data_IF_290624290295
#
_entry.id   IF_290624290295
#
_cell.length_a   1.000
_cell.length_b   1.000
_cell.length_c   1.000
_cell.angle_alpha   90.00
_cell.angle_beta   90.00
_cell.angle_gamma   90.00
#
_symmetry.space_group_name_H-M   'P 1'
#
loop_
_entity.id
_entity.type
_entity.pdbx_description
1 polymer ?
#
# COMPACT_ATOMS: atom_id res chain seq x y z
N UNK A 1 40.78 8.21 -43.86
CA UNK A 1 39.92 9.30 -43.56
C UNK A 1 38.27 8.72 -43.24
N UNK A 2 37.78 8.71 -42.75
CA UNK A 2 36.18 8.34 -42.56
C UNK A 2 35.79 8.56 -41.23
N UNK A 3 35.38 9.27 -40.65
CA UNK A 3 34.44 10.21 -39.80
C UNK A 3 33.07 9.07 -39.57
N UNK A 4 32.29 7.90 -39.07
CA UNK A 4 31.34 7.89 -38.52
C UNK A 4 30.66 8.57 -37.38
N UNK A 5 29.73 9.81 -37.67
CA UNK A 5 29.06 9.84 -36.26
C UNK A 5 28.74 8.90 -35.52
N UNK A 6 28.68 9.45 -33.78
CA UNK A 6 28.50 9.21 -32.65
C UNK A 6 26.69 9.33 -32.80
N UNK A 7 25.98 8.56 -32.69
CA UNK A 7 24.49 8.73 -32.30
C UNK A 7 24.17 8.84 -31.31
N UNK A 8 24.10 9.18 -30.50
CA UNK A 8 23.72 9.24 -29.01
C UNK A 8 22.15 9.41 -28.70
N UNK A 9 22.04 8.34 -28.23
CA UNK A 9 20.37 7.75 -28.22
C UNK A 9 19.95 8.12 -26.45
N UNK A 10 19.43 9.38 -26.40
CA UNK A 10 18.92 9.59 -24.98
C UNK A 10 17.47 8.88 -24.61
N UNK A 11 17.84 7.52 -24.58
CA UNK A 11 16.58 7.01 -23.76
C UNK A 11 15.73 7.96 -22.47
N UNK A 12 15.30 9.11 -22.61
CA UNK A 12 14.85 9.50 -21.27
C UNK A 12 13.46 8.43 -20.98
N UNK A 13 13.61 7.66 -20.01
CA UNK A 13 12.59 7.11 -19.54
C UNK A 13 12.38 7.98 -18.52
N UNK A 14 11.72 8.92 -18.38
CA UNK A 14 10.72 9.67 -17.65
C UNK A 14 10.17 8.56 -16.67
N UNK A 15 10.34 8.72 -15.44
CA UNK A 15 9.86 7.79 -14.25
C UNK A 15 8.25 8.86 -13.85
N UNK A 16 7.80 7.81 -14.01
CA UNK A 16 6.31 8.03 -13.76
C UNK A 16 6.29 8.44 -12.42
N UNK A 17 6.85 9.18 -11.62
CA UNK A 17 6.19 9.82 -9.97
C UNK A 17 4.63 9.90 -9.66
N UNK A 18 3.95 8.41 -9.41
CA UNK A 18 2.64 8.21 -8.92
C UNK A 18 2.80 9.00 -7.83
N UNK A 19 2.45 10.41 -8.38
CA UNK A 19 1.65 10.75 -6.54
C UNK A 19 1.36 10.13 -5.36
N UNK A 20 2.42 10.21 -4.03
CA UNK A 20 1.77 9.83 -2.71
C UNK A 20 0.22 9.66 -3.54
N UNK A 21 -0.80 8.55 -3.13
CA UNK A 21 -2.37 9.16 -2.96
C UNK A 21 -1.86 10.27 -1.69
N UNK A 22 -2.93 10.83 -1.57
CA UNK A 22 -3.33 11.86 -0.72
C UNK A 22 -3.93 11.06 0.80
N UNK A 23 -2.91 11.73 1.54
CA UNK A 23 -2.82 11.36 3.29
C UNK A 23 -4.88 10.74 2.91
N UNK A 24 -5.13 9.87 3.17
CA UNK A 24 -6.46 9.49 4.18
C UNK A 24 -7.19 9.76 5.40
N UNK A 25 -7.48 10.71 5.40
CA UNK A 25 -7.97 11.19 6.79
C UNK A 25 -8.41 10.57 7.72
N UNK A 26 -7.38 9.79 8.23
CA UNK A 26 -7.69 8.62 9.44
C UNK A 26 -7.76 9.41 10.79
N UNK A 27 -8.79 9.12 11.22
CA UNK A 27 -9.10 9.90 12.34
C UNK A 27 -8.07 8.77 13.73
N UNK A 28 -7.91 9.71 14.94
CA UNK A 28 -6.80 8.69 15.85
C UNK A 28 -8.00 7.56 16.71
N UNK A 29 -9.31 8.06 16.31
CA UNK A 29 -10.42 6.77 16.94
C UNK A 29 -10.22 5.52 16.15
N UNK A 30 -10.10 5.94 14.71
CA UNK A 30 -10.29 4.75 13.84
C UNK A 30 -8.86 3.53 14.03
N UNK A 31 -7.63 3.77 14.33
CA UNK A 31 -6.54 3.08 14.73
C UNK A 31 -6.71 2.79 16.49
N UNK A 32 -7.30 3.47 17.41
CA UNK A 32 -7.37 3.04 18.47
C UNK A 32 -7.76 1.90 19.08
N UNK A 33 -7.61 1.15 19.94
CA UNK A 33 -7.45 -0.48 20.46
C UNK A 33 -7.23 -0.76 22.09
N UNK A 34 -7.42 -1.80 22.26
CA UNK A 34 -7.46 -2.48 23.83
C UNK A 34 -6.38 -3.76 23.70
N UNK A 35 -6.77 -4.69 22.75
CA UNK A 35 -6.24 -5.93 22.27
C UNK A 35 -6.03 -5.91 20.96
N UNK A 36 -4.95 -7.23 20.38
CA UNK A 36 -4.86 -7.30 18.90
C UNK A 36 -6.19 -7.53 18.35
N UNK A 37 -7.37 -7.97 18.62
CA UNK A 37 -8.22 -8.61 18.78
C UNK A 37 -9.30 -7.77 18.37
N UNK A 38 -9.10 -6.45 18.64
CA UNK A 38 -9.78 -5.22 18.09
C UNK A 38 -9.54 -4.35 17.04
N UNK A 39 -8.03 -4.94 16.10
CA UNK A 39 -7.24 -4.74 15.30
C UNK A 39 -7.26 -5.55 13.75
N UNK A 40 -8.04 -5.19 12.44
CA UNK A 40 -7.41 -5.85 11.36
C UNK A 40 -6.86 -5.06 10.61
N UNK A 41 -6.28 -5.90 9.52
CA UNK A 41 -5.69 -5.34 8.63
C UNK A 41 -6.62 -5.13 7.29
N UNK A 42 -6.49 -3.34 6.72
CA UNK A 42 -7.49 -3.30 5.52
C UNK A 42 -6.31 -3.19 4.44
N UNK A 43 -6.61 -3.89 3.33
CA UNK A 43 -5.91 -3.21 1.92
C UNK A 43 -6.71 -1.59 1.70
N UNK A 44 -5.82 -0.38 1.50
CA UNK A 44 -6.86 1.02 1.89
C UNK A 44 -6.51 1.36 -0.14
N UNK A 45 -6.02 0.45 -0.95
CA UNK A 45 -6.52 0.75 -2.21
C UNK A 45 -6.50 -0.48 -2.92
N UNK A 46 -6.96 -0.23 -4.22
CA UNK A 46 -7.78 -1.67 -5.04
C UNK A 46 -6.97 -2.38 -5.36
N UNK A 47 -5.30 -2.54 -5.53
CA UNK A 47 -4.43 -3.62 -5.42
C UNK A 47 -4.05 -3.91 -3.49
N UNK A 48 -3.92 -5.13 -3.37
CA UNK A 48 -3.22 -5.70 -2.24
C UNK A 48 -1.44 -4.62 -2.16
N UNK A 49 -1.36 -5.01 -1.08
CA UNK A 49 0.00 -4.21 -0.67
C UNK A 49 1.05 -5.04 -1.19
N UNK A 50 1.07 -6.02 -1.79
CA UNK A 50 2.18 -7.37 -2.40
C UNK A 50 2.23 -6.49 -4.03
N UNK A 51 1.19 -5.99 -4.90
CA UNK A 51 0.55 -5.74 -5.86
C UNK A 51 0.78 -3.90 -6.15
N UNK A 52 1.24 -3.09 -5.22
CA UNK A 52 1.08 -1.86 -5.62
C UNK A 52 0.11 -0.77 -4.94
N UNK A 53 -0.40 -1.81 -3.61
CA UNK A 53 -1.17 -1.18 -2.80
C UNK A 53 -1.04 -1.00 -1.46
N UNK A 54 -1.40 -0.73 -0.60
CA UNK A 54 -1.20 -0.56 0.77
C UNK A 54 -2.14 -1.01 1.58
N UNK A 55 -1.21 -1.51 2.95
CA UNK A 55 -2.26 -2.20 3.97
C UNK A 55 -2.01 -1.62 5.08
N UNK A 56 -3.22 -1.32 5.83
CA UNK A 56 -3.28 -0.51 7.25
C UNK A 56 -3.73 -1.66 8.21
N UNK A 57 -3.37 -0.58 9.73
CA UNK A 57 -4.49 -1.66 10.62
C UNK A 57 -5.36 -0.28 10.90
N UNK A 58 -6.64 -1.39 11.09
CA UNK A 58 -7.77 -0.08 12.09
C UNK A 58 -8.27 -0.72 13.01
N UNK A 59 -9.11 -0.54 14.19
CA UNK A 59 -10.19 -0.99 14.49
C UNK A 59 -11.68 -1.45 13.98
N UNK A 60 -11.49 -2.72 13.97
CA UNK A 60 -12.31 -3.53 13.32
C UNK A 60 -13.64 -3.51 13.54
N UNK A 61 -14.39 -2.09 14.31
CA UNK A 61 -15.29 -1.42 14.67
C UNK A 61 -15.92 -0.78 13.92
N UNK A 62 -14.45 -0.18 12.64
CA UNK A 62 -14.56 0.76 11.94
C UNK A 62 -13.81 0.80 10.22
N UNK A 63 -13.38 -0.44 10.46
CA UNK A 63 -12.24 -0.78 9.40
C UNK A 63 -12.83 -0.75 8.17
N UNK A 64 -14.56 -1.43 7.87
CA UNK A 64 -15.02 -1.53 6.82
C UNK A 64 -14.97 -0.31 5.67
N UNK A 65 -15.07 1.30 6.16
CA UNK A 65 -15.37 2.56 6.27
C UNK A 65 -13.95 2.79 5.31
N UNK A 66 -12.77 1.97 5.75
CA UNK A 66 -11.40 2.40 4.75
C UNK A 66 -10.99 1.36 3.71
N UNK A 67 -12.00 0.43 3.32
CA UNK A 67 -12.13 -0.51 2.32
C UNK A 67 -11.86 0.19 0.95
N UNK A 68 -11.26 0.34 -0.02
CA UNK A 68 -11.32 1.45 -1.37
C UNK A 68 -12.80 0.84 -2.27
N UNK A 69 -13.14 1.76 -2.49
CA UNK A 69 -14.06 1.60 -3.38
C UNK A 69 -14.22 2.13 -4.92
N UNK A 70 -14.77 1.56 -5.65
CA UNK A 70 -15.21 1.97 -7.73
C UNK A 70 -13.28 0.99 -8.06
N UNK A 71 -13.27 0.21 -8.01
CA UNK A 71 -11.98 -0.95 -8.31
C UNK A 71 -12.00 -1.35 -9.40
N UNK A 72 -13.21 -1.20 -10.15
CA UNK A 72 -13.58 -2.17 -11.16
C UNK A 72 -12.60 -2.39 -12.35
N UNK A 73 -11.77 -1.00 -12.67
CA UNK A 73 -11.10 -1.06 -13.79
C UNK A 73 -9.43 -1.00 -13.43
N UNK A 74 -9.04 -1.44 -12.30
CA UNK A 74 -7.96 -1.55 -11.29
C UNK A 74 -7.26 -2.72 -12.44
N UNK A 75 -6.52 -2.54 -12.76
CA UNK A 75 -5.25 -4.17 -13.00
C UNK A 75 -4.02 -4.45 -11.95
N UNK A 76 -3.98 -5.15 -11.63
CA UNK A 76 -2.87 -5.78 -10.17
C UNK A 76 -1.76 -6.37 -10.46
N UNK A 77 -0.52 -6.35 -10.62
CA UNK A 77 0.41 -7.19 -10.52
C UNK A 77 0.03 -8.67 -9.56
N UNK A 78 0.93 -9.95 -9.91
CA UNK A 78 0.62 -10.71 -9.22
C UNK A 78 1.34 -11.88 -8.68
N UNK A 79 2.12 -11.06 -8.23
CA UNK A 79 3.24 -10.52 -6.85
C UNK A 79 2.96 -10.86 -5.63
N UNK A 80 3.87 -12.26 -5.59
CA UNK A 80 3.54 -12.62 -3.45
C UNK A 80 4.65 -11.75 -3.20
N UNK A 81 3.91 -11.25 -1.58
CA UNK A 81 4.83 -10.98 -0.66
C UNK A 81 4.60 -11.27 0.82
N UNK A 82 4.84 -11.28 1.69
CA UNK A 82 4.61 -11.80 3.01
C UNK A 82 3.62 -11.08 3.22
N UNK A 83 2.89 -11.75 4.76
CA UNK A 83 1.38 -11.59 5.12
C UNK A 83 1.52 -9.87 5.80
N UNK A 84 0.83 -9.52 5.61
CA UNK A 84 0.37 -7.96 6.58
C UNK A 84 -0.04 -8.71 7.99
N UNK A 85 0.10 -8.51 8.91
CA UNK A 85 -0.67 -8.53 10.34
C UNK A 85 -1.01 -7.68 11.49
N UNK A 86 -2.14 -7.60 11.87
CA UNK A 86 -2.24 -6.48 12.71
C UNK A 86 -2.01 -6.70 14.06
N UNK A 87 -2.18 -5.75 15.22
CA UNK A 87 -1.71 -5.59 16.48
C UNK A 87 -1.73 -4.95 17.36
N UNK A 88 -2.19 -4.81 18.68
CA UNK A 88 -2.28 -3.36 19.24
C UNK A 88 -1.48 -3.01 19.98
N UNK A 89 -0.55 -2.04 19.77
CA UNK A 89 0.72 -1.53 20.56
C UNK A 89 0.06 -0.03 20.71
N UNK A 90 0.80 0.50 22.06
CA UNK A 90 0.17 1.24 22.98
C UNK A 90 -1.15 1.86 22.94
N UNK A 91 -1.89 1.23 22.33
CA UNK A 91 -3.52 1.36 22.31
C UNK A 91 -3.97 2.15 20.93
N UNK A 92 -2.54 1.78 19.85
CA UNK A 92 -2.58 1.66 18.06
C UNK A 92 -2.63 0.62 17.78
N UNK A 93 -3.70 0.90 16.74
CA UNK A 93 -3.69 -0.57 15.77
C UNK A 93 -2.26 -0.36 14.84
N UNK A 94 -1.74 -1.19 14.74
CA UNK A 94 -0.31 -0.88 13.94
C UNK A 94 -0.35 -2.34 12.59
N UNK A 95 0.18 -2.12 11.76
CA UNK A 95 0.42 -2.78 10.81
C UNK A 95 1.81 -3.33 10.64
N UNK A 96 2.18 -5.13 10.44
CA UNK A 96 3.35 -5.40 9.92
C UNK A 96 3.25 -6.38 9.10
N UNK A 97 4.31 -6.24 8.04
CA UNK A 97 4.72 -6.99 6.85
C UNK A 97 5.62 -8.01 7.34
N UNK A 98 5.37 -8.93 7.32
CA UNK A 98 6.02 -10.29 7.85
C UNK A 98 6.90 -10.47 6.32
N UNK A 99 8.53 -11.04 6.18
CA UNK A 99 9.17 -11.44 5.35
C UNK A 99 8.49 -12.66 4.97
N UNK A 100 8.87 -13.15 3.41
CA UNK A 100 8.53 -14.58 2.52
C UNK A 100 9.22 -15.42 3.44
N UNK A 101 8.08 -16.34 3.80
CA UNK A 101 8.64 -17.79 4.35
C UNK A 101 8.43 -18.75 3.19
#
# INVERSE_FOLDING_TARGET
MRTLLLTLVLAACSSGTKAPAPPTNQSSSDTTCTTDSDCVVVETACCDHCNGGKAEAFNKAVADAHKPTSCENTTCTLMACGAATASCDAGTCKVTIQPLR
#
